data_IF_921145715671
#
_entry.id   IF_921145715671
#
_cell.length_a   1.000
_cell.length_b   1.000
_cell.length_c   1.000
_cell.angle_alpha   90.00
_cell.angle_beta   90.00
_cell.angle_gamma   90.00
#
_symmetry.space_group_name_H-M   'P 1'
#
loop_
_entity.id
_entity.type
_entity.pdbx_description
1 polymer ?
#
# COMPACT_ATOMS: atom_id res chain seq x y z
N UNK A 1 9.93 25.92 -17.95
CA UNK A 1 8.84 25.87 -18.03
C UNK A 1 8.46 27.01 -17.84
N UNK A 2 7.78 27.50 -18.35
CA UNK A 2 6.76 28.82 -18.50
C UNK A 2 5.16 28.70 -17.94
N UNK A 3 5.06 28.50 -16.64
CA UNK A 3 4.09 28.06 -16.24
C UNK A 3 2.85 29.37 -15.92
N UNK A 4 1.70 29.09 -16.46
CA UNK A 4 0.76 30.07 -17.01
C UNK A 4 -0.01 30.64 -15.43
N UNK A 5 -0.85 31.96 -15.67
CA UNK A 5 -1.25 32.49 -14.56
C UNK A 5 -2.58 31.42 -14.14
N UNK A 6 -3.11 30.74 -14.96
CA UNK A 6 -4.32 29.83 -14.80
C UNK A 6 -3.96 28.67 -14.35
N UNK A 7 -3.05 28.33 -13.98
CA UNK A 7 -3.00 27.13 -13.46
C UNK A 7 -1.92 27.44 -11.69
N UNK A 8 -1.79 28.66 -11.78
CA UNK A 8 -0.71 29.09 -10.64
C UNK A 8 -1.70 29.85 -9.34
N UNK A 9 -3.37 30.24 -9.84
CA UNK A 9 -3.87 31.04 -9.56
C UNK A 9 -5.07 30.27 -8.33
N UNK A 10 -5.31 28.89 -8.91
CA UNK A 10 -5.92 27.84 -7.73
C UNK A 10 -4.90 27.73 -6.35
N UNK A 11 -3.51 27.85 -6.55
CA UNK A 11 -2.89 27.24 -5.47
C UNK A 11 -2.51 28.15 -4.88
N UNK A 12 -2.33 29.72 -5.19
CA UNK A 12 -2.18 30.79 -4.18
C UNK A 12 -2.45 30.61 -2.91
N UNK A 13 -3.86 30.67 -2.49
CA UNK A 13 -4.41 30.45 -1.07
C UNK A 13 -3.56 29.65 -0.26
N UNK A 14 -3.31 28.28 -0.84
CA UNK A 14 -2.92 26.92 -0.46
C UNK A 14 -1.15 27.29 -0.14
N UNK A 15 -0.31 28.13 -1.03
CA UNK A 15 0.58 28.38 -0.80
C UNK A 15 0.41 29.87 0.34
N UNK A 16 0.15 30.82 0.24
CA UNK A 16 -0.15 31.29 1.44
C UNK A 16 -0.85 30.99 3.20
N UNK A 17 -1.12 29.77 3.11
CA UNK A 17 -1.47 28.97 4.58
C UNK A 17 -0.21 28.12 4.36
N UNK A 18 0.45 27.47 3.49
CA UNK A 18 1.79 27.12 3.55
C UNK A 18 1.58 25.67 3.69
N UNK A 19 0.73 25.52 3.15
CA UNK A 19 -0.61 23.85 2.80
C UNK A 19 0.20 23.03 1.70
N UNK A 20 0.98 24.16 0.62
CA UNK A 20 1.19 23.01 -0.57
C UNK A 20 2.57 21.99 -0.28
N UNK A 21 2.66 20.71 -0.76
CA UNK A 21 3.83 20.47 -1.02
C UNK A 21 5.30 21.36 -1.33
N UNK A 22 6.23 20.80 -0.89
CA UNK A 22 7.51 21.48 -1.72
C UNK A 22 7.96 21.98 -2.95
N UNK A 23 7.47 20.99 -3.72
CA UNK A 23 7.49 21.05 -5.42
C UNK A 23 6.52 22.18 -5.84
N UNK A 24 5.29 22.19 -5.14
CA UNK A 24 4.39 23.05 -5.69
C UNK A 24 4.73 24.53 -5.33
N UNK A 25 5.13 24.49 -3.85
CA UNK A 25 5.62 25.59 -2.86
C UNK A 25 6.62 26.32 -4.22
N UNK A 26 7.03 25.93 -4.39
CA UNK A 26 8.68 26.50 -5.36
C UNK A 26 8.16 26.81 -6.61
N UNK A 27 7.37 26.06 -7.44
CA UNK A 27 6.77 26.51 -8.68
C UNK A 27 5.90 27.85 -8.32
N UNK A 28 4.95 27.97 -7.68
CA UNK A 28 4.48 29.36 -6.94
C UNK A 28 4.87 30.30 -6.68
N UNK A 29 6.53 30.34 -6.09
CA UNK A 29 7.42 31.13 -5.31
C UNK A 29 8.24 31.57 -6.83
N UNK A 30 8.29 30.60 -7.80
CA UNK A 30 9.37 30.88 -8.98
C UNK A 30 8.41 31.44 -9.76
N UNK A 31 7.44 31.51 -9.84
CA UNK A 31 5.87 32.42 -10.70
C UNK A 31 5.87 33.66 -10.34
N UNK A 32 5.38 33.74 -8.65
CA UNK A 32 5.42 34.84 -7.87
C UNK A 32 6.39 36.00 -8.43
N UNK A 33 7.41 35.53 -8.51
CA UNK A 33 8.49 36.63 -8.76
C UNK A 33 8.86 37.26 -10.15
N UNK A 34 7.77 36.68 -11.15
CA UNK A 34 8.19 36.91 -12.05
C UNK A 34 6.58 37.74 -12.60
N UNK A 35 5.34 37.21 -11.95
CA UNK A 35 4.18 37.64 -12.63
C UNK A 35 3.41 38.69 -11.49
N UNK A 36 3.63 39.82 -11.71
CA UNK A 36 3.20 40.78 -11.18
C UNK A 36 1.20 40.94 -10.81
N UNK A 37 0.90 40.06 -11.43
CA UNK A 37 -0.81 40.20 -11.12
C UNK A 37 -0.66 38.99 -9.94
N UNK A 38 -0.55 37.47 -10.26
CA UNK A 38 -0.09 36.36 -8.99
C UNK A 38 0.71 37.10 -7.31
N UNK A 39 1.16 37.90 -8.09
CA UNK A 39 2.12 38.72 -6.33
C UNK A 39 1.16 39.83 -6.28
N UNK A 40 0.40 40.14 -6.78
CA UNK A 40 -0.79 41.01 -5.88
C UNK A 40 -1.67 40.59 -5.04
N UNK A 41 -1.71 39.18 -5.52
CA UNK A 41 -3.08 38.63 -5.27
C UNK A 41 -2.59 37.89 -3.85
N UNK A 42 -1.14 37.53 -3.52
CA UNK A 42 -0.53 37.10 -2.41
C UNK A 42 -0.50 37.95 -1.19
N UNK A 43 -0.51 39.59 -1.97
CA UNK A 43 0.02 40.45 -1.30
C UNK A 43 -1.48 40.86 -0.69
N UNK A 44 -2.39 41.12 -1.45
CA UNK A 44 -3.89 41.20 -0.84
C UNK A 44 -4.25 40.31 0.56
N UNK A 45 -3.76 38.63 0.17
CA UNK A 45 -3.65 38.07 1.44
C UNK A 45 -3.09 37.91 2.60
N UNK A 46 -2.10 38.14 2.95
CA UNK A 46 -1.03 38.93 3.51
C UNK A 46 -1.47 40.22 4.05
N UNK A 47 -2.46 41.26 3.24
CA UNK A 47 -3.13 42.46 4.24
C UNK A 47 -4.27 41.89 4.98
N UNK A 48 -4.91 40.91 4.53
CA UNK A 48 -6.12 40.70 5.23
C UNK A 48 -5.45 40.09 6.44
N UNK A 49 -4.90 39.18 6.42
CA UNK A 49 -4.33 38.12 7.33
C UNK A 49 -3.78 39.45 8.53
N UNK A 50 -2.77 40.55 8.30
CA UNK A 50 -2.40 41.46 9.13
C UNK A 50 -3.96 42.42 9.80
N UNK A 51 -4.99 42.27 8.91
CA UNK A 51 -6.26 43.12 9.47
C UNK A 51 -6.89 42.67 10.14
N UNK A 52 -6.98 40.80 9.84
CA UNK A 52 -7.49 39.33 11.09
C UNK A 52 -7.30 39.76 12.27
N UNK A 53 -5.76 39.99 11.96
CA UNK A 53 -4.82 40.03 13.12
C UNK A 53 -5.11 40.92 14.56
N UNK A 54 -5.45 42.19 13.51
CA UNK A 54 -5.19 43.64 14.20
C UNK A 54 -6.73 43.61 14.76
N UNK A 55 -8.20 42.65 14.35
CA UNK A 55 -9.60 42.81 15.13
C UNK A 55 -9.42 42.58 16.59
N UNK A 56 -10.11 43.57 17.01
CA UNK A 56 -10.05 43.45 19.11
C UNK A 56 -10.63 42.13 19.14
N UNK A 57 -10.18 41.46 20.22
CA UNK A 57 -10.67 40.62 20.85
C UNK A 57 -11.92 40.67 21.56
N UNK A 58 -12.86 39.96 20.90
CA UNK A 58 -14.08 39.96 21.27
C UNK A 58 -14.80 38.56 22.18
N UNK A 59 -14.58 39.00 23.54
CA UNK A 59 -15.50 38.52 24.57
C UNK A 59 -16.18 37.98 24.71
N UNK A 60 -16.86 36.13 24.53
CA UNK A 60 -17.74 35.64 24.01
C UNK A 60 -19.00 36.29 25.12
N UNK A 61 -20.26 35.79 24.62
CA UNK A 61 -21.42 36.61 25.80
C UNK A 61 -21.08 36.04 26.63
N UNK A 62 -22.06 36.20 27.69
CA UNK A 62 -22.52 35.90 28.80
C UNK A 62 -23.58 34.16 28.85
N UNK A 63 -23.03 33.21 28.81
CA UNK A 63 -23.33 31.65 29.50
C UNK A 63 -22.51 30.63 28.04
N UNK A 64 -21.58 31.02 27.50
CA UNK A 64 -21.03 30.36 25.88
C UNK A 64 -19.80 29.67 27.25
N UNK A 65 -20.06 28.13 27.60
CA UNK A 65 -19.24 27.88 28.12
C UNK A 65 -18.41 26.69 27.41
N UNK A 66 -17.75 27.33 26.48
CA UNK A 66 -16.95 26.41 25.40
C UNK A 66 -15.57 25.83 25.91
N UNK A 67 -15.21 24.55 26.58
CA UNK A 67 -14.08 24.20 26.58
C UNK A 67 -12.53 24.12 25.86
N UNK A 68 -13.42 24.67 24.77
CA UNK A 68 -12.61 25.18 23.48
C UNK A 68 -11.58 27.06 23.80
N UNK A 69 -12.31 27.50 24.51
CA UNK A 69 -12.46 28.97 24.51
C UNK A 69 -10.83 29.49 25.42
N UNK A 70 -10.68 27.75 26.40
CA UNK A 70 -9.50 27.83 27.81
C UNK A 70 -7.93 27.45 27.06
N UNK A 71 -8.39 27.36 25.50
CA UNK A 71 -6.58 26.37 25.33
C UNK A 71 -5.91 27.33 24.04
N UNK A 72 -6.89 28.38 23.94
CA UNK A 72 -5.96 29.13 22.63
C UNK A 72 -5.23 30.48 23.55
N UNK A 73 -5.09 31.04 24.24
CA UNK A 73 -4.56 31.93 24.95
C UNK A 73 -3.03 31.27 25.82
N UNK A 74 -2.68 30.22 25.53
CA UNK A 74 -1.48 30.01 26.42
C UNK A 74 -0.51 30.04 25.39
N UNK A 75 -0.16 30.22 23.67
CA UNK A 75 1.39 30.48 23.13
C UNK A 75 1.54 31.90 23.11
N UNK A 76 1.18 32.85 23.67
CA UNK A 76 1.75 34.01 23.10
C UNK A 76 3.04 35.00 24.24
N UNK A 77 3.30 34.04 25.00
CA UNK A 77 3.99 34.64 26.05
C UNK A 77 5.78 34.79 26.34
N UNK A 78 6.15 33.75 25.04
CA UNK A 78 7.94 33.16 24.88
C UNK A 78 8.49 34.25 23.82
N UNK A 79 7.43 35.20 23.30
CA UNK A 79 8.53 36.02 22.18
C UNK A 79 8.70 37.30 22.06
N UNK A 80 9.07 37.70 24.07
CA UNK A 80 9.63 38.94 23.86
C UNK A 80 10.90 39.33 24.29
N UNK A 81 11.90 37.93 24.75
CA UNK A 81 13.25 37.88 25.72
C UNK A 81 14.30 38.19 23.99
N UNK A 82 14.31 38.44 23.07
CA UNK A 82 15.16 38.36 22.34
C UNK A 82 15.63 39.45 21.15
N UNK A 83 15.89 40.82 21.84
CA UNK A 83 15.99 41.85 21.40
C UNK A 83 17.11 43.25 22.19
N UNK A 84 17.82 42.45 22.94
CA UNK A 84 19.05 43.45 23.39
C UNK A 84 20.17 42.57 23.52
N UNK A 85 20.99 42.75 22.25
CA UNK A 85 22.22 42.18 22.32
C UNK A 85 22.91 43.05 20.86
N UNK A 86 22.85 44.23 20.40
CA UNK A 86 23.58 45.33 19.45
C UNK A 86 25.30 45.37 20.12
N UNK A 87 26.34 45.12 19.28
CA UNK A 87 27.90 44.98 19.54
C UNK A 87 28.11 44.48 20.78
N UNK A 88 29.00 42.91 19.92
CA UNK A 88 30.05 42.69 20.15
C UNK A 88 30.38 41.20 19.72
N UNK A 89 31.71 41.33 18.44
CA UNK A 89 32.44 39.79 18.19
C UNK A 89 31.26 39.20 17.31
N UNK A 90 32.59 39.10 16.37
CA UNK A 90 32.61 38.02 14.68
C UNK A 90 32.17 36.38 15.54
N UNK A 91 33.04 36.62 16.84
CA UNK A 91 32.77 35.54 17.85
C UNK A 91 31.21 34.97 18.35
N UNK A 92 30.74 36.15 18.41
CA UNK A 92 29.40 35.70 18.73
C UNK A 92 28.31 35.31 18.04
N UNK A 93 28.53 35.26 16.74
CA UNK A 93 27.87 35.12 14.76
C UNK A 93 28.21 33.31 14.72
N UNK A 94 29.81 33.21 15.12
CA UNK A 94 30.36 31.92 15.23
C UNK A 94 29.70 30.79 16.39
N UNK A 95 29.39 31.64 17.18
CA UNK A 95 28.82 30.74 18.76
C UNK A 95 27.52 30.66 18.40
N UNK A 96 26.70 31.44 17.35
CA UNK A 96 25.79 31.03 16.88
C UNK A 96 25.49 29.87 16.23
N UNK A 97 26.25 30.22 14.97
CA UNK A 97 26.38 29.02 14.03
C UNK A 97 26.53 27.92 14.70
N UNK A 98 27.26 27.83 15.68
CA UNK A 98 27.88 26.77 16.03
C UNK A 98 27.27 25.76 17.46
N UNK A 99 26.00 26.92 18.05
CA UNK A 99 24.91 26.55 18.66
C UNK A 99 24.02 26.08 17.79
N UNK A 100 23.66 26.65 16.64
CA UNK A 100 22.52 25.87 15.50
C UNK A 100 23.04 24.79 15.03
N UNK A 101 24.44 24.69 15.42
CA UNK A 101 25.36 23.26 14.64
C UNK A 101 25.30 22.07 15.40
N UNK A 102 25.16 22.44 16.66
CA UNK A 102 25.44 21.76 17.43
C UNK A 102 23.56 21.61 18.25
N UNK A 103 22.76 22.24 18.09
CA UNK A 103 21.19 21.71 18.14
C UNK A 103 20.84 21.25 17.20
N UNK A 104 20.76 21.27 15.96
CA UNK A 104 20.42 20.24 14.96
C UNK A 104 21.36 18.85 15.15
N UNK A 105 22.23 19.02 15.71
CA UNK A 105 23.20 17.46 16.03
C UNK A 105 22.44 17.14 16.80
N UNK A 106 21.89 17.66 18.17
CA UNK A 106 21.66 17.49 19.55
C UNK A 106 20.29 16.91 18.99
N UNK A 107 19.33 17.97 18.08
CA UNK A 107 18.21 17.51 17.88
C UNK A 107 18.28 15.88 17.23
N UNK A 108 19.23 15.67 16.42
CA UNK A 108 19.30 14.49 15.53
C UNK A 108 19.92 13.59 16.53
N UNK A 109 20.77 13.34 17.32
CA UNK A 109 21.45 12.51 18.99
C UNK A 109 19.97 12.22 19.66
N UNK A 110 19.40 13.80 19.66
CA UNK A 110 17.72 13.32 20.37
C UNK A 110 17.30 12.34 19.45
N UNK A 111 16.80 12.79 18.26
CA UNK A 111 15.97 11.92 17.72
C UNK A 111 16.61 10.23 17.25
N UNK A 112 17.64 9.89 16.82
CA UNK A 112 18.48 8.67 17.17
C UNK A 112 18.07 7.70 18.53
N UNK A 113 17.99 8.69 19.27
CA UNK A 113 17.80 8.15 20.85
C UNK A 113 16.79 7.82 20.88
N UNK A 114 15.39 8.81 20.58
CA UNK A 114 13.78 8.62 20.83
C UNK A 114 13.87 7.41 19.86
N UNK A 115 13.96 7.16 18.44
CA UNK A 115 13.94 5.98 17.99
C UNK A 115 15.05 4.64 18.60
N UNK A 116 15.67 4.94 18.89
CA UNK A 116 16.27 3.60 19.72
C UNK A 116 15.82 3.38 21.14
N UNK A 117 15.14 3.97 21.57
CA UNK A 117 14.09 3.94 23.09
C UNK A 117 13.09 3.16 23.03
N UNK A 118 12.91 2.99 21.36
CA UNK A 118 11.11 2.82 20.95
C UNK A 118 10.92 0.76 20.86
N UNK A 119 10.52 0.52 22.13
CA UNK A 119 10.84 -0.94 22.32
C UNK A 119 10.03 -1.51 20.64
N UNK A 120 10.62 -2.97 20.11
CA UNK A 120 10.56 -3.57 19.26
C UNK A 120 8.66 -4.43 19.54
N UNK A 121 7.74 -4.07 18.61
CA UNK A 121 6.46 -4.39 19.21
C UNK A 121 5.64 -4.29 17.92
N UNK A 122 4.57 -5.16 17.08
CA UNK A 122 2.94 -5.11 16.63
C UNK A 122 2.24 -3.99 17.17
N UNK A 123 2.19 -2.67 17.15
CA UNK A 123 0.88 -2.02 17.05
C UNK A 123 -0.33 -1.78 16.89
N UNK A 124 -0.56 -2.16 15.90
CA UNK A 124 -1.45 -2.38 14.73
C UNK A 124 -1.81 -3.46 14.29
N UNK A 125 -2.84 -4.33 14.10
CA UNK A 125 -3.18 -5.31 12.85
C UNK A 125 -4.78 -5.23 12.74
N UNK A 126 -4.49 -5.63 10.79
CA UNK A 126 -5.78 -6.04 10.47
C UNK A 126 -5.94 -7.52 10.14
N UNK A 127 -6.83 -8.54 10.37
CA UNK A 127 -8.26 -8.59 11.24
C UNK A 127 -7.52 -8.11 12.53
N UNK A 128 -8.51 -7.47 13.16
CA UNK A 128 -8.39 -7.32 14.66
C UNK A 128 -8.21 -8.62 15.45
N UNK A 129 -7.44 -8.89 16.74
CA UNK A 129 -7.56 -10.17 17.40
C UNK A 129 -8.48 -10.56 17.77
N UNK A 130 -8.77 -11.60 17.39
CA UNK A 130 -10.23 -12.39 17.95
C UNK A 130 -11.46 -11.80 16.93
N UNK A 131 -11.26 -11.64 15.37
CA UNK A 131 -12.13 -11.28 14.15
C UNK A 131 -13.00 -12.62 14.16
N UNK A 132 -13.83 -12.71 13.87
CA UNK A 132 -14.73 -13.36 12.89
C UNK A 132 -15.40 -12.73 11.76
N UNK A 133 -15.84 -14.39 11.03
CA UNK A 133 -16.61 -13.46 9.86
C UNK A 133 -15.32 -12.90 8.96
N UNK A 134 -13.77 -12.98 8.93
CA UNK A 134 -13.02 -12.75 8.28
C UNK A 134 -13.29 -12.87 6.63
N UNK A 135 -13.11 -12.24 5.52
CA UNK A 135 -13.50 -12.62 4.11
C UNK A 135 -12.28 -13.53 3.92
N UNK A 136 -12.56 -14.32 2.84
CA UNK A 136 -11.65 -15.49 2.44
C UNK A 136 -10.27 -14.80 1.73
N UNK A 137 -10.43 -14.14 0.92
CA UNK A 137 -8.95 -12.95 0.58
C UNK A 137 -8.58 -12.38 1.50
N UNK A 138 -9.08 -12.03 2.27
CA UNK A 138 -8.15 -10.59 3.11
C UNK A 138 -6.63 -11.00 3.10
N UNK A 139 -6.25 -9.90 2.72
CA UNK A 139 -4.99 -9.53 3.45
C UNK A 139 -4.41 -9.35 4.81
N UNK A 140 -3.25 -9.83 5.92
CA UNK A 140 -3.20 -9.31 6.89
C UNK A 140 -2.25 -8.52 6.65
N UNK A 141 -2.27 -7.40 7.99
CA UNK A 141 -1.69 -6.29 7.79
C UNK A 141 -1.02 -6.22 9.66
N UNK A 142 0.27 -6.01 10.02
CA UNK A 142 0.75 -6.03 10.89
C UNK A 142 1.84 -4.34 10.92
N UNK A 143 1.49 -3.45 11.81
CA UNK A 143 2.32 -2.39 11.78
C UNK A 143 3.19 -2.48 13.06
N UNK A 144 4.49 -2.41 12.73
CA UNK A 144 5.31 -1.98 14.44
C UNK A 144 4.80 -0.54 14.21
N UNK A 145 5.86 -0.76 16.00
CA UNK A 145 6.32 0.26 16.71
C UNK A 145 7.36 1.26 15.62
N UNK A 146 8.20 0.29 15.68
CA UNK A 146 9.54 1.03 14.55
C UNK A 146 9.84 0.08 13.26
N UNK A 147 11.35 0.83 12.55
CA UNK A 147 11.34 0.06 11.37
C UNK A 147 12.08 -1.45 11.53
N UNK A 148 11.34 -2.55 11.44
CA UNK A 148 12.09 -4.32 11.62
C UNK A 148 12.84 -4.35 10.12
N UNK A 149 13.88 -5.42 10.66
CA UNK A 149 14.53 -6.24 9.87
C UNK A 149 13.53 -7.35 9.03
N UNK A 150 12.92 -6.74 7.93
CA UNK A 150 12.07 -7.66 6.95
C UNK A 150 12.42 -9.27 7.05
N UNK A 151 13.58 -9.32 6.61
CA UNK A 151 14.07 -10.71 6.73
C UNK A 151 13.85 -11.80 7.49
N UNK A 152 14.52 -11.11 8.73
CA UNK A 152 14.12 -11.54 10.19
C UNK A 152 12.37 -11.33 10.58
N UNK A 153 11.79 -10.92 10.04
CA UNK A 153 10.28 -10.69 10.59
C UNK A 153 9.55 -12.28 10.23
N UNK A 154 10.29 -11.82 8.45
CA UNK A 154 9.36 -13.10 7.33
C UNK A 154 9.52 -14.32 8.01
N UNK A 155 11.21 -14.70 8.38
CA UNK A 155 11.24 -15.86 8.65
C UNK A 155 11.24 -16.27 10.13
N UNK A 156 10.05 -15.53 11.06
CA UNK A 156 10.07 -15.57 12.01
C UNK A 156 8.18 -15.43 11.94
N UNK A 157 7.63 -15.46 11.08
CA UNK A 157 6.46 -15.38 10.39
C UNK A 157 6.08 -16.94 10.19
N UNK A 158 4.74 -17.42 10.80
CA UNK A 158 3.91 -18.67 10.52
C UNK A 158 2.74 -18.67 10.56
N UNK A 159 2.04 -19.24 10.54
CA UNK A 159 0.26 -19.30 10.35
C UNK A 159 0.33 -20.70 10.56
N UNK A 160 -1.23 -20.99 11.17
CA UNK A 160 -1.68 -22.41 11.52
C UNK A 160 -3.38 -22.28 11.51
N UNK A 161 -3.89 -22.66 10.83
CA UNK A 161 -3.60 -24.23 9.76
C UNK A 161 -2.07 -23.32 8.57
N UNK A 162 -1.46 -24.41 7.99
CA UNK A 162 -0.11 -23.60 7.44
C UNK A 162 -0.99 -23.09 5.93
N UNK A 163 -0.71 -22.17 5.42
CA UNK A 163 -1.20 -21.74 4.34
C UNK A 163 0.43 -20.85 3.74
N UNK A 164 0.80 -21.00 2.46
CA UNK A 164 2.18 -19.78 2.29
C UNK A 164 1.60 -18.83 2.01
N UNK A 165 2.67 -17.63 2.55
CA UNK A 165 2.64 -16.77 2.53
C UNK A 165 3.81 -15.57 1.66
N UNK A 166 3.17 -14.25 1.46
CA UNK A 166 3.94 -13.70 0.64
C UNK A 166 3.81 -12.25 1.71
N UNK A 167 4.71 -11.79 1.93
CA UNK A 167 5.23 -10.02 2.42
C UNK A 167 5.52 -9.25 1.50
N UNK A 168 5.42 -7.80 1.80
CA UNK A 168 4.94 -6.48 1.32
C UNK A 168 5.07 -5.87 2.63
N UNK A 169 6.27 -5.05 2.13
CA UNK A 169 6.40 -3.91 2.98
C UNK A 169 6.59 -2.58 2.75
N UNK A 170 5.81 -1.72 3.57
CA UNK A 170 5.68 -0.04 3.47
C UNK A 170 6.05 0.33 4.84
N UNK A 171 6.88 1.36 4.86
CA UNK A 171 7.69 1.47 6.08
C UNK A 171 7.54 0.46 7.18
N UNK A 172 6.66 0.96 8.40
CA UNK A 172 6.97 -0.05 9.41
C UNK A 172 6.05 -1.18 9.32
N UNK A 173 5.18 -1.09 8.64
CA UNK A 173 3.93 -2.19 8.29
C UNK A 173 4.14 -3.22 7.00
N UNK A 174 3.66 -4.58 7.29
CA UNK A 174 3.86 -5.44 6.63
C UNK A 174 2.38 -5.87 6.03
N UNK A 175 2.14 -6.23 4.87
CA UNK A 175 1.09 -6.78 4.15
C UNK A 175 1.71 -8.21 3.85
N UNK A 176 0.66 -9.18 4.68
CA UNK A 176 1.01 -10.73 4.42
C UNK A 176 -0.23 -11.28 3.48
N UNK A 177 0.22 -11.45 2.47
CA UNK A 177 -0.80 -11.91 1.78
C UNK A 177 -1.37 -13.52 1.72
N UNK A 178 -1.83 -14.01 1.87
CA UNK A 178 -2.12 -15.29 1.74
C UNK A 178 -1.93 -15.94 -0.40
N UNK A 179 -1.16 -17.46 0.10
CA UNK A 179 -1.09 -17.29 -1.65
C UNK A 179 -2.55 -17.72 -2.13
N UNK A 180 -3.24 -18.29 -1.54
CA UNK A 180 -4.80 -18.93 -1.68
C UNK A 180 -5.69 -18.34 -0.60
N UNK A 181 -6.43 -18.37 -1.21
CA UNK A 181 -8.14 -17.74 -0.09
C UNK A 181 -7.87 -19.08 1.06
N UNK A 182 -7.91 -18.10 1.92
CA UNK A 182 -8.47 -18.85 3.52
C UNK A 182 -9.34 -19.93 3.61
N UNK A 183 -9.54 -20.93 3.94
CA UNK A 183 -10.41 -22.51 4.02
C UNK A 183 -11.67 -21.51 4.95
N UNK A 184 -12.95 -21.97 4.19
CA UNK A 184 -13.83 -21.29 5.03
C UNK A 184 -14.06 -22.03 6.75
N UNK A 185 -14.89 -20.90 7.38
CA UNK A 185 -15.11 -21.27 8.79
C UNK A 185 -14.05 -22.00 9.04
N UNK A 186 -12.47 -21.31 8.95
CA UNK A 186 -11.33 -22.02 10.04
C UNK A 186 -10.77 -21.00 10.70
N UNK A 187 -10.48 -21.40 11.92
CA UNK A 187 -9.39 -20.32 12.95
C UNK A 187 -8.43 -20.43 12.68
N UNK A 188 -7.59 -19.34 12.46
CA UNK A 188 -5.95 -19.00 12.29
C UNK A 188 -5.61 -18.23 13.16
N UNK A 189 -4.45 -18.78 13.43
CA UNK A 189 -3.34 -18.36 14.01
C UNK A 189 -2.12 -18.12 14.02
N UNK A 190 -2.05 -16.79 13.28
CA UNK A 190 -0.74 -15.93 12.80
C UNK A 190 0.22 -15.81 14.07
N UNK A 191 1.46 -16.14 14.00
CA UNK A 191 2.35 -15.90 15.33
C UNK A 191 3.82 -15.22 14.24
N UNK A 192 4.19 -13.97 14.97
CA UNK A 192 5.46 -13.41 14.68
C UNK A 192 6.25 -13.62 15.96
N UNK A 193 7.15 -14.88 16.29
CA UNK A 193 8.20 -15.37 17.14
C UNK A 193 8.84 -14.25 17.30
N UNK A 194 9.72 -14.19 18.91
CA UNK A 194 10.75 -13.23 19.82
C UNK A 194 11.77 -13.05 19.26
N UNK A 195 12.19 -13.85 18.06
CA UNK A 195 13.51 -13.93 17.08
C UNK A 195 13.97 -13.36 16.30
N UNK A 196 12.45 -12.31 15.85
CA UNK A 196 12.25 -10.94 14.97
C UNK A 196 12.95 -10.27 15.59
N UNK A 197 13.46 -9.23 14.73
CA UNK A 197 14.69 -8.09 15.00
C UNK A 197 14.05 -7.02 14.24
N UNK A 198 14.54 -5.80 15.12
CA UNK A 198 14.67 -4.38 14.78
C UNK A 198 15.43 -4.44 13.86
N UNK A 199 15.86 -3.34 12.63
CA UNK A 199 17.15 -3.00 11.75
C UNK A 199 18.08 -2.73 12.90
N UNK A 200 17.85 -2.55 14.15
CA UNK A 200 19.08 -1.94 15.18
C UNK A 200 19.44 -3.49 15.83
N UNK A 201 19.29 -4.21 15.21
CA UNK A 201 19.28 -5.68 15.97
C UNK A 201 18.23 -5.89 17.10
N UNK A 202 17.71 -5.09 17.58
CA UNK A 202 16.96 -5.68 19.08
C UNK A 202 15.57 -6.48 18.51
N UNK A 203 15.47 -7.63 19.77
CA UNK A 203 14.31 -8.60 19.77
C UNK A 203 13.30 -7.99 19.65
N UNK A 204 12.28 -8.50 19.45
CA UNK A 204 10.58 -8.64 19.18
C UNK A 204 10.37 -8.15 21.04
N UNK A 205 9.91 -7.30 21.18
CA UNK A 205 9.87 -7.36 23.18
C UNK A 205 9.25 -8.81 23.50
N UNK A 206 8.03 -9.22 22.75
CA UNK A 206 7.55 -10.52 22.95
C UNK A 206 6.82 -10.91 21.84
N UNK A 207 6.79 -12.34 21.34
CA UNK A 207 5.93 -12.84 20.24
C UNK A 207 4.87 -12.36 20.22
N UNK A 208 4.20 -11.87 18.66
CA UNK A 208 3.07 -11.89 18.15
C UNK A 208 2.26 -13.18 18.13
N UNK A 209 1.06 -12.83 18.79
CA UNK A 209 0.17 -14.09 18.08
C UNK A 209 -1.21 -13.40 18.08
N UNK A 210 -1.69 -13.71 16.17
CA UNK A 210 -2.98 -12.78 15.77
C UNK A 210 -3.88 -14.29 15.98
N UNK A 211 -5.27 -14.28 16.43
CA UNK A 211 -6.42 -15.27 16.04
C UNK A 211 -7.01 -14.62 15.27
N UNK A 212 -7.93 -15.40 14.59
CA UNK A 212 -9.04 -14.75 13.62
C UNK A 212 -10.08 -15.87 13.13
N UNK A 213 -10.74 -15.92 12.90
CA UNK A 213 -11.70 -16.82 11.86
C UNK A 213 -12.35 -16.33 11.07
N UNK A 214 -12.42 -16.95 10.04
CA UNK A 214 -12.97 -17.11 8.71
C UNK A 214 -14.66 -16.80 8.55
N UNK A 215 -14.87 -16.22 7.47
CA UNK A 215 -16.41 -16.32 7.08
C UNK A 215 -16.69 -18.10 7.20
N UNK A 216 -17.58 -18.43 7.71
CA UNK A 216 -18.26 -20.22 7.72
C UNK A 216 -19.20 -20.08 6.13
N UNK A 217 -19.81 -21.38 5.86
CA UNK A 217 -21.09 -21.14 5.56
C UNK A 217 -22.03 -22.05 6.09
N UNK A 218 -23.27 -20.78 6.52
CA UNK A 218 -24.35 -21.12 7.72
C UNK A 218 -24.61 -22.20 7.37
N UNK A 219 -24.72 -23.33 8.59
CA UNK A 219 -25.26 -24.59 8.67
C UNK A 219 -26.66 -24.78 8.22
N UNK A 220 -26.94 -25.80 7.26
CA UNK A 220 -28.02 -26.58 6.44
C UNK A 220 -28.33 -25.76 5.19
N UNK A 221 -27.50 -25.32 4.35
CA UNK A 221 -27.53 -24.91 3.08
C UNK A 221 -26.45 -25.60 2.07
N UNK A 222 -26.45 -26.18 1.60
CA UNK A 222 -26.01 -26.91 0.16
C UNK A 222 -25.57 -25.18 0.11
N UNK A 223 -23.86 -25.10 -0.66
CA UNK A 223 -24.28 -23.71 -1.46
C UNK A 223 -25.43 -23.12 -2.46
N UNK A 224 -25.85 -22.26 -2.20
CA UNK A 224 -27.30 -21.85 -2.72
C UNK A 224 -26.96 -22.11 -4.47
N UNK A 225 -27.85 -22.94 -5.50
CA UNK A 225 -27.55 -22.69 -6.69
C UNK A 225 -27.19 -21.69 -7.23
N UNK A 226 -27.14 -20.23 -6.97
CA UNK A 226 -26.35 -19.31 -7.19
C UNK A 226 -25.05 -18.95 -7.00
N UNK A 227 -24.31 -19.89 -6.40
CA UNK A 227 -22.58 -19.80 -6.24
C UNK A 227 -22.54 -21.22 -7.30
N UNK A 228 -22.96 -21.73 -7.80
CA UNK A 228 -22.60 -23.00 -8.64
C UNK A 228 -22.12 -22.15 -9.51
N UNK A 229 -21.10 -22.34 -10.92
CA UNK A 229 -20.46 -21.54 -11.53
C UNK A 229 -21.55 -21.39 -12.64
N UNK A 230 -22.05 -20.54 -13.28
CA UNK A 230 -22.56 -20.35 -14.70
C UNK A 230 -21.75 -19.98 -15.36
N UNK A 231 -22.06 -19.97 -16.89
CA UNK A 231 -21.17 -19.52 -18.11
C UNK A 231 -20.38 -20.68 -18.45
N UNK A 232 -19.28 -19.88 -18.75
CA UNK A 232 -17.81 -20.67 -19.16
C UNK A 232 -17.19 -21.40 -17.78
N UNK A 233 -17.16 -20.87 -16.72
CA UNK A 233 -16.90 -21.65 -15.16
C UNK A 233 -17.85 -22.70 -14.92
N UNK A 234 -18.76 -22.49 -15.39
CA UNK A 234 -19.88 -23.86 -15.32
C UNK A 234 -19.55 -25.09 -16.15
N UNK A 235 -19.16 -24.29 -17.40
CA UNK A 235 -18.30 -25.49 -18.96
C UNK A 235 -17.39 -26.17 -18.26
N UNK A 236 -16.12 -25.82 -17.43
CA UNK A 236 -14.75 -25.96 -17.41
C UNK A 236 -15.58 -26.64 -15.97
N UNK A 237 -15.74 -26.54 -15.01
CA UNK A 237 -15.80 -26.84 -13.51
C UNK A 237 -16.81 -28.19 -13.65
N UNK A 238 -17.50 -28.27 -14.60
CA UNK A 238 -18.84 -29.61 -14.82
C UNK A 238 -18.12 -30.77 -15.57
N UNK A 239 -17.63 -30.01 -16.61
CA UNK A 239 -17.13 -30.87 -18.00
C UNK A 239 -15.82 -31.56 -17.86
N UNK A 240 -14.95 -30.78 -17.97
CA UNK A 240 -13.09 -30.90 -17.01
C UNK A 240 -13.18 -30.99 -15.93
N UNK A 241 -13.79 -30.59 -15.08
CA UNK A 241 -13.12 -30.72 -13.27
C UNK A 241 -13.91 -31.90 -12.56
N UNK A 242 -15.46 -32.10 -13.01
CA UNK A 242 -16.31 -33.49 -12.56
C UNK A 242 -16.73 -32.61 -11.48
N UNK A 243 -17.35 -31.41 -11.50
CA UNK A 243 -18.04 -30.70 -10.56
C UNK A 243 -17.92 -30.45 -9.34
N UNK A 244 -19.10 -30.83 -8.33
CA UNK A 244 -19.05 -31.32 -6.97
C UNK A 244 -17.92 -31.50 -6.27
N UNK A 245 -18.20 -32.74 -7.02
CA UNK A 245 -17.18 -34.24 -6.33
C UNK A 245 -16.05 -34.10 -7.13
N UNK A 246 -15.49 -33.26 -7.93
CA UNK A 246 -14.32 -32.90 -8.50
C UNK A 246 -13.23 -32.17 -7.45
N UNK A 247 -11.91 -32.33 -7.98
CA UNK A 247 -10.92 -31.79 -7.17
C UNK A 247 -11.14 -30.20 -6.51
N UNK A 248 -11.46 -29.05 -7.05
CA UNK A 248 -12.11 -28.11 -7.17
C UNK A 248 -12.91 -27.59 -5.97
N UNK A 249 -13.75 -28.50 -6.14
CA UNK A 249 -15.13 -28.63 -4.93
C UNK A 249 -16.36 -27.61 -4.86
N UNK A 250 -16.79 -26.92 -4.44
CA UNK A 250 -17.94 -26.51 -4.64
C UNK A 250 -17.39 -24.80 -4.41
N UNK A 251 -18.12 -24.03 -5.42
CA UNK A 251 -17.91 -22.37 -5.73
C UNK A 251 -18.30 -21.55 -3.91
N UNK A 252 -17.36 -21.44 -3.13
CA UNK A 252 -17.70 -20.18 -2.13
C UNK A 252 -17.66 -18.87 -2.04
N UNK A 253 -17.99 -18.22 -3.47
CA UNK A 253 -18.42 -17.02 -3.29
C UNK A 253 -19.42 -16.97 -4.86
N UNK A 254 -19.78 -15.74 -5.13
CA UNK A 254 -20.48 -15.34 -6.53
C UNK A 254 -18.97 -15.20 -7.67
N UNK A 255 -19.65 -15.38 -8.65
CA UNK A 255 -18.22 -14.87 -9.80
C UNK A 255 -18.39 -13.47 -10.05
N UNK A 256 -17.49 -12.61 -9.68
CA UNK A 256 -16.84 -11.59 -10.12
C UNK A 256 -17.00 -11.00 -11.26
N UNK A 257 -17.25 -9.95 -12.14
CA UNK A 257 -16.46 -9.08 -13.40
C UNK A 257 -15.95 -8.42 -12.84
N UNK A 258 -14.81 -8.32 -13.32
CA UNK A 258 -13.78 -7.21 -13.03
C UNK A 258 -12.98 -6.36 -14.06
N UNK A 259 -12.58 -5.29 -13.93
CA UNK A 259 -11.65 -3.97 -14.48
C UNK A 259 -9.91 -5.14 -14.14
N UNK A 260 -9.80 -5.62 -15.23
CA UNK A 260 -8.19 -6.23 -14.85
C UNK A 260 -7.53 -5.74 -15.78
N UNK A 261 -6.18 -6.54 -15.70
CA UNK A 261 -4.88 -5.99 -16.35
C UNK A 261 -3.73 -7.24 -16.75
N UNK A 262 -3.46 -7.60 -17.79
CA UNK A 262 -2.61 -8.75 -18.33
C UNK A 262 -1.68 -8.22 -18.58
N UNK A 263 -0.22 -9.08 -18.68
CA UNK A 263 1.02 -9.28 -19.67
C UNK A 263 2.06 -10.54 -19.57
N UNK A 264 1.90 -10.65 -20.81
CA UNK A 264 2.71 -11.95 -20.87
C UNK A 264 4.15 -11.64 -21.10
N UNK A 265 4.80 -12.42 -20.52
CA UNK A 265 5.92 -12.80 -20.19
C UNK A 265 7.40 -13.70 -20.78
N UNK A 266 8.54 -13.91 -21.03
CA UNK A 266 8.94 -15.13 -21.94
C UNK A 266 8.58 -16.37 -21.14
N UNK A 267 8.45 -16.33 -19.95
CA UNK A 267 8.35 -17.94 -19.11
C UNK A 267 7.08 -17.82 -18.20
N UNK A 268 6.29 -16.61 -18.45
CA UNK A 268 5.13 -16.19 -17.51
C UNK A 268 4.36 -15.65 -18.12
N UNK A 269 3.21 -15.15 -16.99
CA UNK A 269 2.14 -13.82 -16.95
C UNK A 269 2.41 -13.16 -15.58
N UNK A 270 1.94 -11.87 -15.98
CA UNK A 270 1.04 -11.46 -14.75
C UNK A 270 -0.57 -10.99 -14.93
N UNK A 271 -1.15 -11.43 -13.82
CA UNK A 271 -3.15 -11.02 -13.86
C UNK A 271 -2.54 -9.93 -12.96
N UNK A 272 -4.00 -8.85 -13.25
CA UNK A 272 -4.49 -7.97 -12.30
C UNK A 272 -5.60 -7.67 -12.41
N UNK A 273 -6.38 -8.04 -11.12
CA UNK A 273 -8.02 -7.75 -11.00
C UNK A 273 -7.96 -6.66 -10.09
N UNK A 274 -9.41 -5.57 -10.40
CA UNK A 274 -9.79 -4.98 -9.30
C UNK A 274 -10.28 -5.08 -8.60
N UNK A 275 -9.66 -5.96 -7.58
CA UNK A 275 -10.75 -6.53 -6.06
C UNK A 275 -11.14 -5.07 -5.29
N UNK A 276 -12.00 -4.92 -4.82
CA UNK A 276 -12.46 -3.95 -4.34
C UNK A 276 -11.53 -3.42 -2.81
N UNK A 277 -11.16 -3.80 -2.36
CA UNK A 277 -10.16 -4.29 -0.99
C UNK A 277 -8.70 -4.83 -1.00
N UNK A 278 -8.77 -5.64 -2.32
CA UNK A 278 -7.18 -5.64 -2.21
C UNK A 278 -6.21 -5.96 -3.91
N UNK A 279 -5.39 -4.86 -3.86
CA UNK A 279 -4.71 -4.77 -4.56
C UNK A 279 -3.63 -6.04 -4.79
N UNK A 280 -3.75 -6.83 -5.92
CA UNK A 280 -3.36 -8.30 -6.09
C UNK A 280 -2.78 -8.44 -7.34
N UNK A 281 -1.81 -8.51 -7.92
CA UNK A 281 -1.14 -9.46 -8.91
C UNK A 281 -1.00 -10.72 -8.83
N UNK A 282 -0.97 -11.59 -10.03
CA UNK A 282 -1.53 -12.40 -10.32
C UNK A 282 -0.14 -13.28 -10.54
N UNK A 283 0.54 -14.04 -10.37
CA UNK A 283 2.09 -14.40 -11.21
C UNK A 283 1.82 -16.15 -11.42
N UNK A 284 1.73 -16.23 -12.59
CA UNK A 284 1.42 -17.50 -13.13
C UNK A 284 3.32 -17.65 -13.75
N UNK A 285 3.72 -18.83 -13.03
CA UNK A 285 5.21 -19.30 -13.85
C UNK A 285 5.19 -20.37 -14.92
N UNK A 286 5.54 -20.41 -16.04
CA UNK A 286 5.23 -21.12 -17.12
C UNK A 286 5.68 -22.08 -17.09
N UNK A 287 4.76 -23.54 -16.60
CA UNK A 287 5.66 -24.90 -17.05
C UNK A 287 6.42 -25.29 -18.42
N UNK A 288 6.74 -26.86 -18.58
CA UNK A 288 7.26 -27.32 -19.82
C UNK A 288 6.01 -26.50 -21.37
N UNK A 289 4.98 -26.15 -20.67
CA UNK A 289 4.24 -27.01 -21.57
C UNK A 289 3.06 -25.54 -22.52
N UNK A 290 3.49 -24.59 -21.03
CA UNK A 290 2.65 -23.16 -20.77
C UNK A 290 1.55 -23.06 -20.98
N UNK A 291 1.12 -24.37 -20.47
CA UNK A 291 -0.73 -24.31 -20.18
C UNK A 291 -0.69 -24.82 -18.68
N UNK A 292 0.30 -25.02 -17.48
CA UNK A 292 0.71 -25.61 -16.36
C UNK A 292 1.72 -25.08 -15.63
N UNK A 293 1.82 -25.22 -14.64
CA UNK A 293 3.07 -24.15 -13.73
C UNK A 293 2.25 -23.93 -12.69
N UNK A 294 3.71 -22.73 -12.11
CA UNK A 294 3.32 -22.59 -10.31
C UNK A 294 2.93 -21.42 -10.20
N UNK A 295 1.80 -20.94 -9.67
CA UNK A 295 1.37 -19.47 -9.37
C UNK A 295 1.97 -18.85 -8.03
N UNK A 296 1.64 -17.78 -7.41
CA UNK A 296 1.87 -16.93 -6.52
C UNK A 296 0.87 -15.44 -6.37
N UNK A 297 0.59 -15.00 -5.45
CA UNK A 297 0.14 -14.01 -5.21
C UNK A 297 0.99 -12.94 -4.74
N UNK A 298 0.61 -11.85 -5.41
CA UNK A 298 1.66 -10.69 -4.57
C UNK A 298 0.95 -9.04 -4.46
N UNK A 299 0.99 -7.87 -3.46
CA UNK A 299 1.17 -7.24 -3.46
C UNK A 299 0.86 -5.98 -4.43
N UNK A 300 0.34 -5.08 -5.21
CA UNK A 300 0.41 -4.01 -6.41
C UNK A 300 0.87 -3.06 -5.16
N UNK A 301 2.34 -2.99 -4.99
CA UNK A 301 2.91 -1.75 -4.14
C UNK A 301 2.39 -0.51 -5.36
N UNK A 302 2.28 -0.52 -6.36
CA UNK A 302 2.08 0.85 -6.93
C UNK A 302 1.52 1.57 -6.97
N UNK A 303 1.28 3.21 -6.60
CA UNK A 303 0.64 3.98 -6.51
C UNK A 303 0.33 4.84 -7.65
N UNK A 304 -0.68 5.70 -7.67
CA UNK A 304 -0.19 6.57 -8.55
C UNK A 304 0.15 7.72 -8.14
N UNK A 305 1.32 8.65 -9.16
CA UNK A 305 2.50 9.31 -8.84
C UNK A 305 3.67 8.42 -8.72
N UNK A 306 3.44 7.31 -8.52
CA UNK A 306 4.66 6.21 -8.51
C UNK A 306 5.43 6.37 -9.72
N UNK A 307 7.00 6.31 -10.13
CA UNK A 307 7.51 6.22 -11.13
C UNK A 307 6.61 5.10 -11.95
N UNK A 308 6.42 5.44 -13.15
CA UNK A 308 5.75 4.29 -14.24
C UNK A 308 6.39 3.40 -14.93
N UNK A 309 7.94 3.58 -15.02
CA UNK A 309 8.98 2.68 -15.40
C UNK A 309 10.44 3.26 -14.85
N UNK A 310 11.34 2.64 -14.65
CA UNK A 310 12.52 2.16 -14.35
C UNK A 310 13.37 2.88 -15.69
N UNK A 311 12.81 3.01 -16.82
CA UNK A 311 13.85 3.63 -17.97
C UNK A 311 14.76 2.49 -18.89
N UNK A 312 14.46 1.13 -18.43
CA UNK A 312 15.73 0.24 -19.19
C UNK A 312 15.50 -0.30 -20.24
N UNK A 313 16.65 -0.77 -21.54
CA UNK A 313 16.61 -0.53 -22.59
C UNK A 313 15.97 -2.21 -22.46
N UNK A 314 14.95 -3.09 -22.93
CA UNK A 314 14.82 -4.01 -23.02
C UNK A 314 15.18 -4.86 -24.20
N UNK A 315 15.56 -6.07 -24.24
CA UNK A 315 15.92 -6.47 -25.70
C UNK A 315 15.33 -6.72 -26.88
N UNK A 316 15.83 -6.99 -28.15
CA UNK A 316 14.76 -6.50 -29.48
C UNK A 316 13.93 -7.17 -29.50
N UNK A 317 12.40 -6.48 -29.23
CA UNK A 317 11.25 -7.18 -30.08
C UNK A 317 10.53 -7.37 -28.12
N UNK A 318 10.97 -6.79 -27.19
CA UNK A 318 10.68 -7.42 -25.70
C UNK A 318 10.24 -5.90 -24.77
N UNK A 319 9.96 -5.76 -23.84
CA UNK A 319 9.23 -4.38 -23.13
C UNK A 319 9.38 -4.55 -21.76
N UNK A 320 9.64 -2.87 -21.54
CA UNK A 320 9.90 -3.14 -19.87
C UNK A 320 8.32 -2.97 -19.33
N UNK A 321 8.18 -3.77 -18.74
CA UNK A 321 6.74 -3.55 -18.12
C UNK A 321 6.88 -2.45 -17.17
N UNK A 322 5.33 -1.94 -17.25
CA UNK A 322 5.49 -0.51 -16.63
C UNK A 322 4.18 -1.22 -14.98
N UNK A 323 4.12 0.09 -14.51
CA UNK A 323 3.27 0.24 -13.44
C UNK A 323 3.13 -1.07 -12.26
N UNK A 324 2.08 -1.08 -12.18
CA UNK A 324 2.22 -2.35 -11.01
C UNK A 324 2.95 -3.70 -11.47
N UNK A 325 3.14 -3.56 -12.40
CA UNK A 325 3.79 -5.27 -13.12
C UNK A 325 5.54 -4.75 -13.18
N UNK A 326 5.46 -3.30 -13.34
CA UNK A 326 6.99 -3.18 -14.07
C UNK A 326 7.54 -3.16 -12.50
N UNK A 327 6.80 -2.29 -11.06
CA UNK A 327 7.15 -2.35 -9.87
C UNK A 327 7.24 -3.31 -9.32
N UNK A 328 6.61 -4.44 -9.32
CA UNK A 328 6.81 -6.32 -8.55
C UNK A 328 7.99 -6.50 -9.42
N UNK A 329 8.23 -6.66 -10.79
CA UNK A 329 8.84 -7.30 -11.56
C UNK A 329 10.34 -6.64 -11.14
N UNK A 330 10.42 -5.68 -11.36
CA UNK A 330 11.80 -5.26 -10.49
C UNK A 330 12.15 -5.10 -9.30
N UNK A 331 11.00 -4.70 -8.21
CA UNK A 331 11.80 -5.12 -6.70
C UNK A 331 11.61 -6.33 -6.54
N UNK A 332 10.58 -7.03 -6.36
CA UNK A 332 10.15 -8.50 -6.04
C UNK A 332 10.92 -9.73 -6.58
N UNK A 333 10.72 -9.56 -8.09
CA UNK A 333 11.16 -10.50 -8.79
C UNK A 333 12.42 -10.82 -9.07
N UNK A 334 12.85 -9.51 -9.22
CA UNK A 334 14.63 -9.46 -9.53
C UNK A 334 14.95 -9.36 -10.93
N UNK A 335 14.06 -8.46 -11.58
CA UNK A 335 14.30 -7.16 -12.72
C UNK A 335 14.75 -8.19 -14.04
N UNK A 336 15.89 -7.61 -14.45
CA UNK A 336 16.39 -8.39 -15.33
C UNK A 336 16.40 -10.24 -15.35
N UNK A 337 17.10 -10.06 -14.39
CA UNK A 337 16.90 -11.87 -13.53
C UNK A 337 15.51 -12.51 -12.81
N UNK A 338 14.94 -12.10 -13.68
CA UNK A 338 13.41 -12.31 -13.12
C UNK A 338 13.24 -14.02 -13.70
N UNK A 339 12.69 -14.64 -12.66
CA UNK A 339 12.25 -16.06 -13.15
C UNK A 339 11.23 -16.11 -14.64
N UNK A 340 10.12 -15.19 -14.62
CA UNK A 340 9.22 -14.76 -16.09
C UNK A 340 10.42 -14.64 -17.24
N UNK A 341 10.98 -13.73 -16.99
CA UNK A 341 11.73 -13.41 -18.06
C UNK A 341 11.19 -11.55 -18.17
N UNK A 342 11.43 -11.32 -19.18
CA UNK A 342 10.93 -9.86 -20.10
C UNK A 342 9.65 -10.18 -20.61
N UNK A 343 8.84 -8.80 -20.44
CA UNK A 343 7.19 -8.76 -21.05
C UNK A 343 7.55 -8.83 -22.67
N UNK A 344 6.76 -9.57 -23.15
CA UNK A 344 6.60 -10.26 -24.82
C UNK A 344 5.60 -8.82 -25.14
N UNK A 345 4.35 -8.44 -24.92
CA UNK A 345 3.63 -7.02 -25.35
C UNK A 345 3.89 -6.24 -23.91
N UNK A 346 3.36 -5.17 -24.40
CA UNK A 346 2.82 -4.15 -23.37
C UNK A 346 1.78 -4.81 -21.93
N UNK A 347 1.26 -3.71 -21.41
CA UNK A 347 0.33 -4.57 -20.65
C UNK A 347 -1.29 -4.34 -21.12
N UNK A 348 -2.27 -4.80 -21.04
CA UNK A 348 -3.56 -4.86 -21.59
C UNK A 348 -4.71 -5.07 -20.55
N UNK A 349 -5.62 -4.50 -20.69
CA UNK A 349 -6.64 -4.01 -19.75
C UNK A 349 -8.10 -4.35 -20.13
N UNK A 350 -8.63 -5.25 -19.70
CA UNK A 350 -9.61 -6.32 -20.45
C UNK A 350 -10.72 -6.34 -18.67
N UNK A 351 -11.72 -6.83 -19.49
CA UNK A 351 -13.33 -7.36 -18.36
C UNK A 351 -12.69 -8.50 -18.09
N UNK A 352 -12.14 -9.54 -17.28
CA UNK A 352 -12.54 -10.43 -16.99
C UNK A 352 -13.00 -10.94 -15.67
N UNK A 353 -12.98 -12.06 -15.51
CA UNK A 353 -14.11 -12.98 -14.11
C UNK A 353 -12.95 -13.67 -13.43
N UNK A 354 -13.55 -13.36 -12.01
CA UNK A 354 -13.22 -14.59 -11.04
C UNK A 354 -14.09 -15.06 -10.08
N UNK A 355 -14.07 -16.48 -9.71
CA UNK A 355 -14.45 -17.00 -8.64
C UNK A 355 -13.82 -17.96 -7.99
N UNK A 356 -13.74 -17.55 -6.82
CA UNK A 356 -13.63 -18.51 -5.43
C UNK A 356 -14.20 -20.23 -5.38
N UNK A 357 -13.69 -21.34 -5.09
CA UNK A 357 -14.38 -22.44 -4.76
C UNK A 357 -12.76 -22.51 -3.33
N UNK A 358 -14.07 -23.99 -2.91
CA UNK A 358 -13.02 -24.60 -1.93
C UNK A 358 -11.63 -25.14 -1.74
N UNK A 359 -11.28 -25.39 -2.78
CA UNK A 359 -9.14 -26.12 -3.39
C UNK A 359 -9.02 -24.89 -4.31
N UNK A 360 -9.64 -23.96 -4.77
CA UNK A 360 -8.96 -23.19 -5.78
C UNK A 360 -9.52 -22.04 -5.93
N UNK A 361 -9.22 -21.14 -7.14
CA UNK A 361 -9.80 -20.19 -7.94
C UNK A 361 -9.66 -20.18 -9.18
N UNK A 362 -11.24 -20.20 -9.81
CA UNK A 362 -11.11 -19.87 -11.41
C UNK A 362 -10.83 -18.79 -12.06
N UNK A 363 -10.05 -18.04 -12.68
CA UNK A 363 -9.62 -16.64 -13.35
C UNK A 363 -10.20 -16.93 -15.25
N UNK A 364 -11.24 -15.92 -15.52
CA UNK A 364 -11.35 -15.87 -16.41
C UNK A 364 -10.45 -14.64 -17.30
N UNK A 365 -9.70 -14.86 -18.14
CA UNK A 365 -8.95 -13.75 -18.89
C UNK A 365 -9.26 -13.46 -20.77
N UNK A 366 -10.09 -12.55 -20.67
CA UNK A 366 -11.09 -12.18 -22.00
C UNK A 366 -10.48 -12.49 -23.25
N UNK A 367 -9.14 -11.57 -23.12
CA UNK A 367 -8.11 -11.57 -24.30
C UNK A 367 -7.29 -13.03 -24.81
N UNK A 368 -7.27 -13.84 -23.98
CA UNK A 368 -7.01 -15.39 -24.46
C UNK A 368 -8.29 -15.92 -24.43
N UNK A 369 -9.55 -15.97 -24.28
CA UNK A 369 -10.70 -16.85 -24.06
C UNK A 369 -10.06 -18.30 -23.35
N UNK A 370 -9.16 -17.85 -21.99
CA UNK A 370 -8.86 -19.13 -21.25
C UNK A 370 -9.39 -18.55 -19.85
N UNK A 371 -9.84 -20.03 -19.07
CA UNK A 371 -9.88 -19.87 -18.03
C UNK A 371 -8.80 -20.45 -17.08
N UNK A 372 -8.10 -19.90 -16.14
CA UNK A 372 -7.23 -20.17 -15.38
C UNK A 372 -7.63 -21.14 -14.51
N UNK A 373 -7.09 -21.87 -13.87
CA UNK A 373 -7.71 -22.74 -12.41
C UNK A 373 -6.27 -22.51 -11.57
N UNK A 374 -6.56 -21.63 -10.79
CA UNK A 374 -5.25 -21.69 -9.52
C UNK A 374 -5.63 -22.46 -8.41
N UNK A 375 -5.29 -23.56 -8.88
CA UNK A 375 -5.16 -24.34 -7.62
C UNK A 375 -4.48 -23.82 -5.77
N UNK A 376 -5.48 -24.77 -4.80
CA UNK A 376 -4.77 -24.59 -3.74
C UNK A 376 -3.57 -25.25 -3.29
N UNK A 377 -2.70 -25.93 -3.88
CA UNK A 377 -1.32 -26.38 -3.33
C UNK A 377 -0.82 -25.66 -4.56
N UNK A 378 -0.95 -23.91 -4.81
CA UNK A 378 0.21 -23.37 -5.74
C UNK A 378 0.39 -23.79 -7.30
N UNK A 379 -0.30 -24.82 -7.84
CA UNK A 379 0.07 -25.04 -9.14
C UNK A 379 -1.68 -24.38 -9.83
N UNK A 380 -1.26 -24.08 -11.08
CA UNK A 380 -2.18 -23.57 -12.29
C UNK A 380 -2.14 -23.98 -13.05
N UNK A 381 -3.71 -24.09 -14.17
CA UNK A 381 -3.96 -25.47 -15.23
C UNK A 381 -5.14 -24.35 -16.44
N UNK A 382 -4.31 -24.39 -17.28
CA UNK A 382 -5.41 -23.19 -18.37
C UNK A 382 -6.19 -24.40 -19.30
N UNK A 383 -7.61 -23.91 -19.37
CA UNK A 383 -8.62 -24.73 -20.25
C UNK A 383 -8.76 -23.28 -20.82
N UNK A 384 -8.78 -24.09 -21.99
CA UNK A 384 -9.36 -23.04 -23.68
C UNK A 384 -10.82 -23.11 -23.32
N UNK A 385 -11.74 -22.26 -23.30
CA UNK A 385 -13.21 -21.70 -23.70
C UNK A 385 -13.42 -22.76 -24.84
N UNK A 386 -14.27 -23.97 -24.84
CA UNK A 386 -14.70 -24.97 -25.87
C UNK A 386 -15.23 -23.84 -26.85
#
# INVERSE_FOLDING_TARGET
>A
MIVDCEEIRPLLSAYWDGELDPVQAEIVAAHIAVCAQCAAIVAEYRSLGRQIVALPDVPPPAGLSLPAYDRSHRYQTIRRFGTRLAFNGLAAAILVVVLIGMAAGMSAVLQRMRVAGQEAAVIATYPPEGAHDVPLNTNLTLTFSRAMDESSVEAATYIAPAVPLAFAWQGETVTIVPFVDWRVGTTYTLTVAGTARGRDGTLLKSPFVLHFRTAGIPPGREPPESLNPIGRFALVWRSELGGPTGPLGYAIVPEQELWSARQHFERGMMIWLDQLYEDQIYVLYYGSDETSGDWQRYVDLWREGDPEKAGLTPPEGLYEPIRGFGRLWRDELGGQAAPIGWALEPEQGFVGCIQSFEHGTMVWVAPDCIVYVLWEDGSWTAYPEP
#
